data_IF_817336723767
#
_entry.id   IF_817336723767
#
_cell.length_a   1.000
_cell.length_b   1.000
_cell.length_c   1.000
_cell.angle_alpha   90.00
_cell.angle_beta   90.00
_cell.angle_gamma   90.00
#
_symmetry.space_group_name_H-M   'P 1'
#
loop_
_entity.id
_entity.type
_entity.pdbx_description
1 polymer ?
#
# COMPACT_ATOMS: atom_id res chain seq x y z
N UNK A 1 18.35 -0.81 8.06
CA UNK A 1 16.66 0.03 7.10
C UNK A 1 15.54 -0.89 7.58
N UNK A 2 14.51 -0.10 7.00
CA UNK A 2 12.80 -0.85 7.30
C UNK A 2 12.07 -0.45 6.01
N UNK A 3 10.61 -0.97 6.08
CA UNK A 3 9.52 -0.44 5.28
C UNK A 3 8.50 -0.45 6.18
N UNK A 4 8.03 0.89 5.79
CA UNK A 4 7.09 1.44 6.57
C UNK A 4 6.06 1.49 5.20
N UNK A 5 4.88 0.51 5.80
CA UNK A 5 3.47 0.53 4.93
C UNK A 5 1.99 1.89 5.64
N UNK A 6 1.64 2.37 5.35
CA UNK A 6 0.50 3.25 5.77
C UNK A 6 -0.26 3.12 4.39
N UNK A 7 -1.56 2.78 5.33
CA UNK A 7 -2.51 2.60 4.09
C UNK A 7 -4.05 3.44 4.97
N UNK A 8 -4.65 3.77 4.38
CA UNK A 8 -5.69 4.70 4.93
C UNK A 8 -6.91 3.75 4.76
N UNK A 9 -7.81 3.69 5.42
CA UNK A 9 -8.79 2.77 5.78
C UNK A 9 -10.01 3.18 6.06
N UNK A 10 -10.28 5.11 5.15
CA UNK A 10 -11.20 5.57 6.34
C UNK A 10 -12.62 5.38 5.12
N UNK A 11 -12.38 5.39 3.94
CA UNK A 11 -13.45 5.32 2.77
C UNK A 11 -14.30 4.12 2.47
N UNK A 12 -14.82 4.22 1.66
CA UNK A 12 -16.20 3.35 1.46
C UNK A 12 -16.06 1.80 1.10
N UNK A 13 -14.58 1.72 0.07
CA UNK A 13 -13.78 0.53 -0.16
C UNK A 13 -13.59 -0.15 0.80
N UNK A 14 -13.22 0.31 1.95
CA UNK A 14 -12.91 -0.50 3.34
C UNK A 14 -14.45 -0.86 4.94
N UNK A 15 -15.28 -0.37 3.99
CA UNK A 15 -16.62 -0.49 4.80
C UNK A 15 -16.53 -1.88 5.35
N UNK A 16 -17.43 -2.81 6.50
CA UNK A 16 -17.81 -3.97 6.53
C UNK A 16 -18.55 -3.88 5.26
N UNK A 17 -18.83 -5.44 5.00
CA UNK A 17 -18.02 -6.58 5.36
C UNK A 17 -16.97 -7.03 4.41
N UNK A 18 -16.67 -5.99 3.85
CA UNK A 18 -15.13 -5.95 2.89
C UNK A 18 -14.03 -5.16 3.34
N UNK A 19 -14.01 -4.97 3.72
CA UNK A 19 -12.92 -4.44 4.96
C UNK A 19 -11.32 -5.26 4.89
N UNK A 20 -11.61 -7.16 5.30
CA UNK A 20 -10.51 -7.15 5.00
C UNK A 20 -10.37 -7.70 3.41
N UNK A 21 -11.20 -7.58 2.68
CA UNK A 21 -10.81 -8.07 1.13
C UNK A 21 -10.27 -6.83 0.51
N UNK A 22 -10.67 -5.44 0.70
CA UNK A 22 -10.49 -4.60 0.59
C UNK A 22 -8.69 -4.69 0.70
N UNK A 23 -8.33 -4.78 1.67
CA UNK A 23 -6.74 -4.34 2.41
C UNK A 23 -6.32 -5.71 1.91
N UNK A 24 -6.52 -6.90 1.76
CA UNK A 24 -5.63 -7.85 1.19
C UNK A 24 -5.24 -7.46 -0.10
N UNK A 25 -6.36 -7.17 -1.47
CA UNK A 25 -6.31 -5.87 -2.77
C UNK A 25 -5.20 -5.40 -2.51
N UNK A 26 -5.08 -3.90 -1.70
CA UNK A 26 -3.85 -3.50 -1.61
C UNK A 26 -2.66 -3.87 -1.35
N UNK A 27 -2.44 -4.64 -0.25
CA UNK A 27 -1.04 -5.39 -0.05
C UNK A 27 -0.76 -6.06 -1.37
N UNK A 28 -1.59 -6.74 -2.14
CA UNK A 28 -1.05 -7.64 -2.95
C UNK A 28 -0.79 -6.80 -3.89
N UNK A 29 -1.11 -5.50 -4.45
CA UNK A 29 -0.77 -4.28 -5.10
C UNK A 29 0.37 -3.78 -4.97
N UNK A 30 0.64 -3.54 -3.99
CA UNK A 30 1.98 -2.98 -2.98
C UNK A 30 3.07 -3.94 -3.38
N UNK A 31 2.97 -5.29 -3.11
CA UNK A 31 3.96 -6.62 -3.02
C UNK A 31 4.65 -6.45 -4.84
N UNK A 32 3.26 -6.76 -5.45
CA UNK A 32 3.46 -6.45 -7.04
C UNK A 32 4.62 -4.68 -7.42
N UNK A 33 4.47 -4.31 -7.14
CA UNK A 33 4.43 -3.03 -7.29
C UNK A 33 6.30 -2.96 -6.90
N UNK A 34 6.40 -3.35 -5.35
CA UNK A 34 7.76 -3.70 -5.17
C UNK A 34 8.58 -4.05 -6.09
N UNK A 35 8.08 -5.38 -6.35
CA UNK A 35 9.17 -6.25 -7.27
C UNK A 35 8.93 -5.64 -8.14
N UNK A 36 8.03 -5.27 -9.42
CA UNK A 36 8.21 -4.29 -10.27
C UNK A 36 9.25 -3.43 -10.67
N UNK A 37 9.13 -2.67 -9.69
CA UNK A 37 9.57 -1.38 -9.49
C UNK A 37 11.14 -1.77 -8.65
N UNK A 38 11.60 -2.64 -8.20
CA UNK A 38 12.81 -3.31 -7.51
C UNK A 38 12.61 -1.92 -6.25
N UNK A 39 11.73 -1.40 -5.23
CA UNK A 39 12.11 -0.75 -4.21
C UNK A 39 12.84 -1.58 -3.31
N UNK A 40 14.13 -0.99 -2.98
CA UNK A 40 15.14 -1.97 -2.20
C UNK A 40 15.93 -1.06 -1.66
N UNK A 41 15.70 0.45 -1.67
CA UNK A 41 16.45 1.51 -1.05
C UNK A 41 16.26 2.34 -0.53
N UNK A 42 16.80 2.93 1.10
CA UNK A 42 16.25 3.58 1.70
C UNK A 42 16.02 5.57 0.69
N UNK A 43 14.44 5.71 0.86
CA UNK A 43 13.99 6.63 -0.01
C UNK A 43 13.49 6.46 -0.83
N UNK A 44 13.74 5.06 -1.35
CA UNK A 44 12.32 4.58 -2.26
C UNK A 44 11.18 4.46 -1.82
N UNK A 45 10.00 4.76 -2.79
CA UNK A 45 8.49 4.18 -2.16
C UNK A 45 7.58 4.49 -3.23
N UNK A 46 6.69 3.78 -2.87
CA UNK A 46 5.58 3.24 -3.98
C UNK A 46 4.12 4.10 -3.53
N UNK A 47 3.11 4.14 -4.20
CA UNK A 47 1.70 4.46 -3.61
C UNK A 47 0.82 3.46 -4.64
N UNK A 48 -0.33 2.82 -3.76
CA UNK A 48 -1.40 2.37 -4.05
C UNK A 48 -2.89 3.54 -4.31
N UNK A 49 -3.50 2.69 -4.92
CA UNK A 49 -5.03 3.53 -4.98
C UNK A 49 -5.94 2.29 -4.89
N UNK A 50 -6.96 2.85 -4.26
CA UNK A 50 -8.45 2.03 -3.58
C UNK A 50 -9.23 1.53 -4.51
N UNK A 51 -10.09 0.71 -4.56
CA UNK A 51 -10.82 0.31 -5.54
C UNK A 51 -11.39 1.46 -6.99
N UNK A 52 -11.80 3.20 -5.99
CA UNK A 52 -12.59 4.10 -6.32
C UNK A 52 -11.21 5.14 -6.94
N UNK A 53 -10.45 4.63 -7.05
CA UNK A 53 -9.04 5.15 -7.72
C UNK A 53 -8.34 6.19 -6.45
N UNK A 54 -8.59 6.53 -5.53
CA UNK A 54 -8.06 7.29 -4.76
C UNK A 54 -6.82 6.89 -4.19
N UNK A 55 -5.58 7.51 -3.92
CA UNK A 55 -4.40 6.84 -3.46
C UNK A 55 -3.85 6.68 -1.95
N UNK A 56 -4.76 5.49 -1.50
CA UNK A 56 -4.55 5.54 0.17
C UNK A 56 -3.98 4.93 0.90
N UNK A 57 -2.57 4.30 0.09
CA UNK A 57 -1.55 3.32 0.69
C UNK A 57 -0.20 3.89 0.09
N UNK A 58 0.91 3.62 0.81
CA UNK A 58 2.18 3.95 0.37
C UNK A 58 3.04 3.16 1.45
N UNK A 59 4.18 2.11 0.86
CA UNK A 59 5.49 2.11 1.41
C UNK A 59 6.33 2.50 1.38
N UNK A 60 7.42 2.50 2.19
CA UNK A 60 8.49 3.96 1.84
C UNK A 60 10.16 3.10 2.61
N UNK A 61 10.79 2.96 2.52
CA UNK A 61 12.20 2.26 2.64
C UNK A 61 12.67 3.47 3.81
N UNK A 62 12.75 3.23 5.11
CA UNK A 62 14.00 4.08 5.38
C UNK A 62 14.80 3.46 6.58
N UNK A 63 15.69 4.89 6.90
CA UNK A 63 16.51 4.58 8.13
C UNK A 63 15.88 4.19 9.68
N UNK A 64 16.59 3.07 10.07
CA UNK A 64 16.09 2.73 11.59
C UNK A 64 16.01 3.27 12.65
#
# INVERSE_FOLDING_TARGET
>A
MKAVVTIQMDNQAFEQPYTCMELERILYKIADTVGRQAIDSVGHECSEADSNGNYIAKLKIVED
#
